data_IF_609533948590
#
_entry.id   IF_609533948590
#
_cell.length_a   1.000
_cell.length_b   1.000
_cell.length_c   1.000
_cell.angle_alpha   90.00
_cell.angle_beta   90.00
_cell.angle_gamma   90.00
#
_symmetry.space_group_name_H-M   'P 1'
#
loop_
_entity.id
_entity.type
_entity.pdbx_description
1 polymer ?
#
# COMPACT_ATOMS: atom_id res chain seq x y z
N UNK A 1 -3.14 4.36 -14.36
CA UNK A 1 -1.65 5.19 -13.50
C UNK A 1 -2.01 6.63 -13.18
N UNK A 2 -1.31 7.53 -12.26
CA UNK A 2 -1.61 8.76 -12.65
C UNK A 2 -0.06 9.43 -12.45
N UNK A 3 0.49 10.54 -13.42
CA UNK A 3 1.88 10.86 -13.27
C UNK A 3 1.64 12.58 -13.34
N UNK A 4 2.57 13.18 -13.07
CA UNK A 4 2.78 14.14 -12.70
C UNK A 4 3.75 14.96 -11.68
N UNK A 5 4.29 16.36 -12.00
CA UNK A 5 4.80 16.88 -11.18
C UNK A 5 4.93 16.92 -9.41
N UNK A 6 6.24 16.93 -9.09
CA UNK A 6 5.79 17.53 -7.65
C UNK A 6 5.22 18.51 -7.49
N UNK A 7 4.25 18.73 -5.93
CA UNK A 7 3.24 19.88 -5.53
C UNK A 7 2.05 19.49 -6.78
N UNK A 8 1.85 18.98 -7.56
CA UNK A 8 0.52 18.60 -8.60
C UNK A 8 -1.29 17.98 -7.91
N UNK A 9 -0.96 18.07 -6.66
CA UNK A 9 -1.65 17.12 -5.88
C UNK A 9 -2.25 16.06 -5.89
N UNK A 10 -1.33 15.16 -6.72
CA UNK A 10 -1.71 13.81 -6.82
C UNK A 10 -1.67 13.03 -4.95
N UNK A 11 -0.99 12.69 -4.08
CA UNK A 11 -0.75 12.55 -2.87
C UNK A 11 -2.03 13.25 -2.22
N UNK A 12 -2.81 14.11 -2.39
CA UNK A 12 -3.80 14.77 -2.16
C UNK A 12 -5.11 14.02 -2.63
N UNK A 13 -4.85 13.82 -3.72
CA UNK A 13 -5.88 13.03 -4.55
C UNK A 13 -6.04 11.73 -3.91
N UNK A 14 -5.23 11.07 -4.08
CA UNK A 14 -5.14 9.49 -3.36
C UNK A 14 -5.71 9.88 -1.75
N UNK A 15 -4.95 10.61 -0.97
CA UNK A 15 -5.56 10.54 0.05
C UNK A 15 -7.23 11.49 0.65
N UNK A 16 -7.58 12.28 -0.34
CA UNK A 16 -9.09 12.67 -1.06
C UNK A 16 -10.09 11.22 -1.05
N UNK A 17 -9.29 10.48 -1.89
CA UNK A 17 -10.57 8.84 -1.87
C UNK A 17 -10.30 8.24 -0.78
N UNK A 18 -8.97 8.33 0.58
CA UNK A 18 -9.22 7.53 1.33
C UNK A 18 -10.24 8.27 2.66
N UNK A 19 -10.62 9.40 2.21
CA UNK A 19 -11.59 10.28 3.53
C UNK A 19 -10.81 10.90 4.29
N UNK A 20 -9.32 11.81 3.52
CA UNK A 20 -8.40 12.33 4.52
C UNK A 20 -7.52 13.14 3.55
N UNK A 21 -7.76 14.68 3.46
CA UNK A 21 -8.35 15.38 3.28
C UNK A 21 -10.26 14.46 2.84
N UNK A 22 -11.12 15.14 3.57
CA UNK A 22 -12.48 15.01 3.14
C UNK A 22 -12.76 16.00 1.76
N UNK A 23 -13.34 15.29 0.93
CA UNK A 23 -13.72 15.78 -0.33
C UNK A 23 -14.87 16.86 -0.35
N UNK A 24 -14.68 18.18 -0.72
CA UNK A 24 -15.43 19.75 -0.17
C UNK A 24 -16.29 19.73 -1.12
N UNK A 25 -16.51 18.81 -2.53
CA UNK A 25 -17.21 19.15 -3.62
C UNK A 25 -17.47 17.73 -4.41
N UNK A 26 -18.24 17.75 -5.61
CA UNK A 26 -18.33 16.17 -6.03
C UNK A 26 -18.60 15.10 -5.67
N UNK A 27 -18.33 14.12 -6.34
CA UNK A 27 -18.68 12.51 -6.30
C UNK A 27 -17.48 11.51 -6.48
N UNK A 28 -17.18 10.96 -5.26
CA UNK A 28 -16.01 9.61 -5.84
C UNK A 28 -17.01 8.04 -5.60
N UNK A 29 -16.91 8.22 -6.54
CA UNK A 29 -17.68 6.35 -6.16
C UNK A 29 -17.07 5.11 -6.80
N UNK A 30 -16.74 3.93 -5.60
CA UNK A 30 -16.23 2.74 -5.93
C UNK A 30 -17.11 1.61 -6.09
N UNK A 31 -17.29 0.67 -6.88
CA UNK A 31 -17.89 -0.37 -6.72
C UNK A 31 -19.61 0.12 -7.20
N UNK A 32 -19.93 1.27 -7.26
CA UNK A 32 -21.40 2.07 -7.40
C UNK A 32 -21.27 2.49 -6.13
N UNK A 33 -21.02 2.38 -5.33
CA UNK A 33 -21.17 3.02 -3.93
C UNK A 33 -20.74 4.67 -3.56
N UNK A 34 -20.79 5.71 -3.04
CA UNK A 34 -20.50 6.66 -2.74
C UNK A 34 -19.15 6.87 -2.10
N UNK A 35 -18.81 7.52 -1.94
CA UNK A 35 -17.53 7.41 -0.54
C UNK A 35 -17.25 8.85 -0.29
N UNK A 36 -18.22 9.94 -0.81
CA UNK A 36 -17.85 11.13 -0.03
C UNK A 36 -18.80 11.40 0.92
N UNK A 37 -18.21 11.58 2.18
CA UNK A 37 -19.10 11.54 3.17
C UNK A 37 -18.96 10.40 4.55
N UNK A 38 -18.05 9.25 4.28
CA UNK A 38 -17.67 8.00 4.47
C UNK A 38 -16.27 8.75 5.26
N UNK A 39 -16.17 7.96 6.49
CA UNK A 39 -15.02 8.06 7.36
C UNK A 39 -14.02 6.96 6.72
N UNK A 40 -12.31 7.87 6.71
CA UNK A 40 -11.34 6.43 6.52
C UNK A 40 -11.84 4.98 6.77
N UNK A 41 -11.91 4.85 8.26
CA UNK A 41 -12.03 3.50 8.67
C UNK A 41 -13.41 2.24 7.38
N UNK A 42 -14.64 3.31 8.04
CA UNK A 42 -15.41 2.86 6.35
C UNK A 42 -14.84 2.72 5.48
N UNK A 43 -14.44 3.30 4.83
CA UNK A 43 -13.28 3.45 3.52
C UNK A 43 -13.01 2.20 3.02
N UNK A 44 -11.81 1.88 3.88
CA UNK A 44 -11.08 0.62 3.94
C UNK A 44 -11.41 -0.51 4.65
N UNK A 45 -12.66 -0.81 5.14
CA UNK A 45 -13.32 -1.56 5.02
C UNK A 45 -14.50 -2.24 3.88
N UNK A 46 -13.70 -1.04 3.08
CA UNK A 46 -14.58 -1.71 1.75
C UNK A 46 -13.09 -2.45 0.55
N UNK A 47 -12.29 -2.61 1.45
CA UNK A 47 -11.15 -4.13 0.79
C UNK A 47 -10.27 -2.63 -0.03
N UNK A 48 -10.28 -1.50 0.67
CA UNK A 48 -9.40 -0.61 -0.33
C UNK A 48 -8.05 -0.18 0.86
N UNK A 49 -6.77 -0.47 -0.01
CA UNK A 49 -6.14 0.33 1.09
C UNK A 49 -5.15 1.08 0.54
N UNK A 50 -4.43 1.73 1.01
CA UNK A 50 -3.26 2.83 0.35
C UNK A 50 -2.01 2.32 1.52
N UNK A 51 -0.77 2.49 1.11
CA UNK A 51 0.43 3.05 0.96
C UNK A 51 0.97 4.47 0.58
N UNK A 52 0.69 5.17 1.80
CA UNK A 52 1.08 6.88 1.37
C UNK A 52 2.79 6.74 0.70
N UNK A 53 3.06 8.00 0.77
CA UNK A 53 4.59 8.54 0.49
C UNK A 53 5.79 8.81 1.67
N UNK A 54 6.69 8.08 1.63
CA UNK A 54 7.69 8.12 2.88
C UNK A 54 7.50 6.65 3.83
N UNK A 55 6.84 5.71 2.96
CA UNK A 55 6.75 4.31 3.69
C UNK A 55 5.91 4.59 4.84
N UNK A 56 5.86 5.13 6.02
CA UNK A 56 5.35 5.13 6.72
C UNK A 56 5.22 3.43 7.48
N UNK A 57 6.25 3.47 7.88
CA UNK A 57 6.39 2.10 8.96
C UNK A 57 6.14 2.31 10.24
N UNK A 58 6.09 1.72 11.30
CA UNK A 58 6.09 1.87 12.75
C UNK A 58 7.48 1.43 12.92
N UNK A 59 8.33 2.15 12.87
CA UNK A 59 9.47 2.04 13.17
C UNK A 59 10.39 1.37 14.28
N UNK A 60 9.52 1.56 15.24
CA UNK A 60 9.62 1.08 17.09
C UNK A 60 9.28 -0.36 16.46
N UNK A 61 8.42 -1.14 16.05
CA UNK A 61 7.90 -2.46 15.60
C UNK A 61 8.62 -3.05 14.97
N UNK A 62 8.24 -4.69 15.32
CA UNK A 62 9.12 -5.50 14.45
C UNK A 62 8.37 -5.63 12.88
N UNK A 63 8.82 -6.44 12.33
CA UNK A 63 8.50 -6.46 10.37
C UNK A 63 7.01 -7.82 11.07
N UNK A 64 6.76 -8.25 11.58
CA UNK A 64 5.77 -9.41 12.46
C UNK A 64 4.59 -8.55 12.86
N UNK A 65 4.95 -7.34 14.10
CA UNK A 65 3.39 -6.42 14.56
C UNK A 65 3.13 -5.56 13.11
N UNK A 66 4.27 -4.98 12.41
CA UNK A 66 3.71 -4.23 11.03
C UNK A 66 2.60 -4.64 10.40
N UNK A 67 2.99 -6.13 9.96
CA UNK A 67 2.20 -6.68 9.16
C UNK A 67 1.20 -7.06 9.98
N UNK A 68 1.09 -7.28 11.29
CA UNK A 68 -0.06 -7.96 12.26
C UNK A 68 -1.07 -6.28 12.12
N UNK A 69 -0.61 -5.03 12.23
CA UNK A 69 -1.65 -3.96 12.29
C UNK A 69 -2.49 -3.52 10.59
N UNK A 70 -1.78 -4.52 9.76
CA UNK A 70 -2.19 -4.70 8.46
C UNK A 70 -4.04 -5.53 8.49
N UNK A 71 -3.56 -6.59 9.44
CA UNK A 71 -4.80 -7.76 9.32
C UNK A 71 -5.58 -7.33 10.34
N UNK A 72 -5.77 -5.98 10.85
CA UNK A 72 -6.54 -5.42 11.93
C UNK A 72 -8.46 -5.56 11.68
N UNK A 73 -8.71 -5.85 10.62
CA UNK A 73 -10.22 -5.55 10.34
C UNK A 73 -10.54 -7.24 9.86
N UNK A 74 -9.20 -7.99 9.94
CA UNK A 74 -9.54 -9.72 9.61
C UNK A 74 -9.69 -10.72 10.84
N UNK A 75 -10.30 -11.73 10.25
CA UNK A 75 -10.24 -12.85 11.63
C UNK A 75 -8.57 -13.50 11.63
N UNK A 76 -8.93 -14.03 12.56
CA UNK A 76 -6.93 -14.66 13.17
C UNK A 76 -6.51 -15.81 11.79
N UNK A 77 -7.47 -16.61 11.58
CA UNK A 77 -7.37 -17.79 10.30
C UNK A 77 -7.31 -17.40 8.66
N UNK A 78 -7.73 -16.35 8.50
CA UNK A 78 -7.61 -15.10 7.34
C UNK A 78 -6.13 -14.50 7.50
N UNK A 79 -6.09 -14.02 8.41
CA UNK A 79 -4.76 -13.41 8.78
C UNK A 79 -3.35 -14.12 8.74
N UNK A 80 -3.49 -15.35 9.04
CA UNK A 80 -2.52 -16.34 8.92
C UNK A 80 -2.29 -17.18 7.67
N UNK A 81 -3.34 -17.37 6.72
CA UNK A 81 -3.26 -17.20 5.24
C UNK A 81 -2.34 -16.35 4.33
N UNK A 82 -3.24 -15.19 4.65
CA UNK A 82 -2.59 -13.80 4.08
C UNK A 82 -1.12 -13.74 4.41
N UNK A 83 -0.37 -13.63 5.91
CA UNK A 83 0.43 -13.25 6.46
C UNK A 83 1.49 -14.54 5.06
N UNK A 84 1.17 -15.86 5.19
CA UNK A 84 2.25 -16.59 4.29
C UNK A 84 2.20 -16.35 3.26
N UNK A 85 0.97 -15.71 2.58
CA UNK A 85 1.10 -15.24 0.74
C UNK A 85 2.12 -14.36 0.96
N UNK A 86 2.05 -13.04 1.99
CA UNK A 86 2.93 -11.93 1.79
C UNK A 86 3.75 -12.26 1.93
N UNK A 87 4.27 -13.25 3.02
CA UNK A 87 6.03 -13.59 3.16
C UNK A 87 6.27 -14.01 1.71
N UNK A 88 5.38 -15.09 1.41
CA UNK A 88 5.80 -15.32 -0.16
C UNK A 88 6.62 -14.71 -1.14
N UNK A 89 5.70 -13.34 -1.12
CA UNK A 89 5.82 -12.20 -2.05
C UNK A 89 7.25 -11.58 -1.64
N UNK A 90 8.12 -11.37 -0.29
CA UNK A 90 8.86 -10.61 -0.01
C UNK A 90 9.15 -11.70 1.42
N UNK A 91 9.92 -12.81 0.61
CA UNK A 91 10.96 -13.20 1.15
C UNK A 91 11.72 -12.74 1.93
N UNK A 92 12.26 -11.71 1.72
CA UNK A 92 13.05 -10.12 2.79
C UNK A 92 12.65 -10.25 4.15
N UNK A 93 11.18 -10.25 3.94
CA UNK A 93 10.14 -9.72 5.38
C UNK A 93 9.98 -10.92 5.94
N UNK A 94 10.17 -12.14 5.70
CA UNK A 94 10.16 -13.78 6.42
C UNK A 94 11.45 -13.97 7.01
N UNK A 95 13.00 -13.04 6.43
CA UNK A 95 13.87 -13.39 7.21
C UNK A 95 14.31 -12.58 8.11
N UNK A 96 13.61 -11.56 8.04
CA UNK A 96 14.16 -10.24 8.79
C UNK A 96 12.50 -10.11 10.13
N UNK A 97 11.89 -11.17 9.80
CA UNK A 97 10.31 -11.09 10.91
C UNK A 97 10.84 -10.44 12.16
N UNK A 98 11.30 -10.96 13.23
CA UNK A 98 11.44 -10.73 14.32
C UNK A 98 12.56 -8.89 14.54
N UNK A 99 12.98 -8.44 13.33
CA UNK A 99 13.73 -7.11 13.38
C UNK A 99 12.73 -5.97 13.44
N UNK A 100 13.31 -4.73 14.09
CA UNK A 100 12.61 -3.59 14.17
C UNK A 100 12.57 -3.08 13.14
N UNK A 101 11.36 -2.54 12.06
CA UNK A 101 11.45 -2.17 10.84
C UNK A 101 11.91 -0.71 10.39
N UNK A 102 12.41 0.01 11.79
CA UNK A 102 13.26 1.56 11.82
C UNK A 102 14.76 1.01 11.18
N UNK A 103 15.31 -0.38 11.67
CA UNK A 103 16.83 -0.98 11.20
C UNK A 103 16.73 -0.92 9.85
N UNK A 104 15.39 -1.62 8.98
CA UNK A 104 15.58 -2.10 7.63
C UNK A 104 16.36 -0.45 7.31
N UNK A 105 16.78 -1.28 5.47
CA UNK A 105 17.28 -0.60 4.52
C UNK A 105 15.63 0.25 3.63
N UNK A 106 15.61 1.03 3.21
CA UNK A 106 14.54 1.89 2.40
C UNK A 106 14.05 1.18 1.59
N UNK A 107 14.24 0.03 0.69
CA UNK A 107 13.68 -1.03 -0.22
C UNK A 107 13.00 -1.63 1.18
N UNK A 108 13.98 -2.34 1.53
CA UNK A 108 12.53 -3.46 2.49
C UNK A 108 11.61 -2.85 3.47
N UNK A 109 11.58 -1.26 3.75
CA UNK A 109 10.81 -0.56 4.62
C UNK A 109 9.56 -0.58 3.20
N UNK A 110 9.85 -0.26 2.49
CA UNK A 110 8.78 0.16 1.50
C UNK A 110 7.97 -1.34 0.64
N UNK A 111 8.84 -2.45 0.66
CA UNK A 111 8.40 -3.50 0.85
C UNK A 111 7.28 -4.04 1.99
N UNK A 112 8.23 -3.93 3.60
CA UNK A 112 6.97 -3.82 4.51
C UNK A 112 5.89 -3.09 4.59
N UNK A 113 5.94 -1.78 3.81
CA UNK A 113 4.76 -0.75 3.77
C UNK A 113 3.63 -1.32 2.83
N UNK A 114 4.25 -1.96 1.50
CA UNK A 114 3.24 -2.61 0.96
C UNK A 114 2.98 -4.19 1.47
N UNK A 115 3.31 -4.89 1.86
CA UNK A 115 3.22 -5.90 2.38
C UNK A 115 2.05 -5.61 3.73
N UNK A 116 2.20 -4.93 4.77
CA UNK A 116 1.49 -4.41 5.48
C UNK A 116 -0.27 -4.19 4.73
N UNK A 117 -0.20 -3.68 3.56
CA UNK A 117 -1.59 -2.77 3.39
C UNK A 117 -1.73 -4.13 2.66
N UNK A 118 -1.12 -5.58 2.00
CA UNK A 118 -1.82 -6.36 1.44
C UNK A 118 -2.17 -7.67 2.93
N UNK A 119 -2.23 -7.32 3.25
CA UNK A 119 -2.67 -7.98 4.86
C UNK A 119 -4.02 -7.80 4.98
N UNK A 120 -4.74 -6.59 4.63
CA UNK A 120 -6.15 -6.68 4.50
C UNK A 120 -6.76 -7.02 3.30
N UNK A 121 -6.04 -7.63 2.60
CA UNK A 121 -6.83 -8.22 1.21
C UNK A 121 -7.50 -7.50 0.50
N UNK A 122 -6.47 -6.26 -0.05
CA UNK A 122 -7.22 -5.34 -0.84
C UNK A 122 -7.79 -5.62 -1.92
N UNK A 123 -9.22 -5.15 -2.73
CA UNK A 123 -9.13 -5.18 -4.00
C UNK A 123 -8.78 -3.83 -4.44
N UNK A 124 -8.67 -3.29 -4.03
CA UNK A 124 -7.59 -1.97 -4.76
C UNK A 124 -6.68 -1.36 -3.68
N UNK A 125 -5.96 -1.47 -4.39
CA UNK A 125 -4.16 -1.05 -3.56
C UNK A 125 -3.80 0.05 -3.84
N UNK A 126 -3.73 1.04 -3.39
CA UNK A 126 -3.58 2.96 -3.74
C UNK A 126 -2.14 3.24 -3.06
N UNK A 127 -1.05 3.57 -4.62
CA UNK A 127 0.08 3.31 -3.94
C UNK A 127 0.71 4.62 -4.29
N UNK A 128 1.48 5.66 -3.69
CA UNK A 128 2.14 6.82 -3.56
C UNK A 128 3.44 6.89 -4.00
N UNK A 129 4.28 6.90 -5.06
CA UNK A 129 5.46 7.26 -5.32
C UNK A 129 6.12 6.07 -4.82
N UNK A 130 5.69 4.82 -5.08
CA UNK A 130 6.68 3.53 -4.50
C UNK A 130 8.11 3.29 -4.61
N UNK A 131 8.32 3.63 -6.09
CA UNK A 131 9.62 4.18 -6.40
C UNK A 131 10.62 5.32 -5.84
N UNK A 132 10.15 6.17 -4.84
CA UNK A 132 10.53 7.21 -4.39
C UNK A 132 12.23 6.81 -3.74
N UNK A 133 13.47 7.41 -4.17
CA UNK A 133 14.80 7.37 -2.86
C UNK A 133 15.02 5.17 -3.08
N UNK A 134 14.96 5.06 -4.15
CA UNK A 134 14.83 3.62 -3.97
C UNK A 134 16.20 2.96 -4.76
N UNK A 135 16.55 2.32 -4.82
CA UNK A 135 17.71 2.03 -5.42
C UNK A 135 16.82 1.39 -7.10
N UNK A 136 17.33 1.35 -7.88
CA UNK A 136 16.98 0.37 -9.55
C UNK A 136 16.30 -1.17 -9.40
N UNK A 137 17.48 -1.64 -8.59
CA UNK A 137 17.09 -3.05 -8.43
C UNK A 137 16.22 -3.53 -7.66
N UNK A 138 15.78 -2.71 -6.62
CA UNK A 138 14.86 -2.52 -5.54
C UNK A 138 13.08 -1.85 -6.22
N UNK A 139 13.41 -0.93 -7.15
CA UNK A 139 11.94 -0.53 -8.07
C UNK A 139 11.77 -1.58 -8.97
N UNK A 140 12.73 -2.64 -9.71
CA UNK A 140 12.05 -3.35 -10.48
C UNK A 140 11.36 -4.81 -9.39
N UNK A 141 11.91 -4.87 -8.37
CA UNK A 141 11.68 -5.69 -7.24
C UNK A 141 9.58 -5.44 -7.44
N UNK A 142 9.82 -4.10 -6.86
CA UNK A 142 8.12 -3.46 -6.34
C UNK A 142 7.74 -4.03 -7.64
N UNK A 143 7.82 -3.56 -8.48
CA UNK A 143 7.26 -3.49 -10.09
C UNK A 143 6.44 -4.68 -10.70
N UNK A 144 7.64 -5.59 -10.13
CA UNK A 144 7.05 -7.20 -10.52
C UNK A 144 6.43 -7.74 -9.34
N UNK A 145 6.10 -7.40 -8.36
CA UNK A 145 5.22 -7.65 -7.39
C UNK A 145 4.16 -6.89 -7.45
N UNK A 146 3.94 -5.69 -7.82
CA UNK A 146 2.78 -5.14 -8.62
C UNK A 146 1.84 -5.35 -9.75
N UNK A 147 2.76 -6.13 -10.59
CA UNK A 147 2.13 -6.91 -11.94
C UNK A 147 1.95 -8.06 -11.30
N UNK A 148 2.11 -9.00 -10.41
CA UNK A 148 1.53 -10.54 -9.64
C UNK A 148 1.18 -9.92 -9.13
N UNK A 149 0.21 -8.75 -8.76
CA UNK A 149 -0.69 -8.62 -7.79
C UNK A 149 -1.85 -8.09 -8.78
N UNK A 150 -1.06 -7.63 -9.99
CA UNK A 150 -2.33 -7.17 -10.65
C UNK A 150 -2.73 -8.48 -11.34
N UNK A 151 -2.14 -9.35 -11.46
CA UNK A 151 -2.78 -11.05 -12.59
C UNK A 151 -2.93 -11.39 -11.34
N UNK A 152 -3.06 -11.87 -10.24
CA UNK A 152 -3.93 -11.81 -8.68
C UNK A 152 -4.82 -11.88 -9.06
N UNK A 153 -5.31 -10.49 -9.53
CA UNK A 153 -6.62 -9.71 -9.39
C UNK A 153 -6.72 -8.42 -8.76
N UNK A 154 -5.97 -7.96 -8.21
CA UNK A 154 -6.09 -6.72 -7.35
C UNK A 154 -5.75 -5.59 -8.18
N UNK A 155 -6.32 -4.65 -8.01
CA UNK A 155 -6.67 -3.27 -8.65
C UNK A 155 -5.93 -2.55 -8.50
N UNK A 156 -4.68 -1.88 -8.99
CA UNK A 156 -3.46 -1.17 -8.23
C UNK A 156 -3.78 -0.03 -9.13
N UNK A 157 -3.73 0.93 -8.43
CA UNK A 157 -3.50 2.46 -8.47
C UNK A 157 -2.42 3.42 -8.32
N UNK A 158 -1.67 3.50 -9.12
CA UNK A 158 -0.39 3.59 -9.22
C UNK A 158 -0.06 5.42 -9.53
N UNK A 159 0.24 6.27 -8.20
CA UNK A 159 0.87 7.64 -8.51
C UNK A 159 2.68 7.54 -8.61
N UNK A 160 2.82 8.36 -9.49
CA UNK A 160 4.14 8.08 -9.82
C UNK A 160 4.53 9.75 -10.08
N UNK A 161 5.75 9.80 -9.92
CA UNK A 161 6.82 11.38 -10.41
C UNK A 161 7.32 10.91 -11.79
N UNK A 162 7.55 9.71 -12.31
CA UNK A 162 8.38 9.58 -13.81
C UNK A 162 7.70 8.54 -13.97
N UNK A 163 7.50 8.93 -15.81
CA UNK A 163 6.90 8.11 -16.67
C UNK A 163 6.99 6.89 -17.01
N UNK A 164 8.24 6.95 -16.84
CA UNK A 164 9.01 5.69 -17.58
C UNK A 164 9.29 4.61 -16.06
N UNK A 165 8.80 4.91 -14.86
CA UNK A 165 8.93 3.74 -14.47
C UNK A 165 7.15 3.39 -14.27
N UNK A 166 6.42 4.22 -14.69
CA UNK A 166 4.97 3.80 -14.36
C UNK A 166 3.94 3.28 -15.61
N UNK A 167 4.69 3.07 -16.96
CA UNK A 167 4.52 2.15 -17.87
C UNK A 167 5.39 0.74 -18.11
#
# INVERSE_FOLDING_TARGET
>A
TLIGANGAGKSTLLMTLCGNPRATSGSIRYQGEELVGMDTPEIMRKSIAIVPEGRRVFARLTVEENLAMGGFFGDKADNQEQLDKVLHLFPRLKERFAQRAGTMSGGEQQMLAIGRALMSKPNLLLLDEPSLGLAPIIIQQIFDIIEQLRKDGVTVFLVEQNANQAL
#
